data_IF_609956965674
#
_entry.id   IF_609956965674
#
_cell.length_a   1.000
_cell.length_b   1.000
_cell.length_c   1.000
_cell.angle_alpha   90.00
_cell.angle_beta   90.00
_cell.angle_gamma   90.00
#
_symmetry.space_group_name_H-M   'P 1'
#
loop_
_entity.id
_entity.type
_entity.pdbx_description
1 polymer ?
#
# COMPACT_ATOMS: atom_id res chain seq x y z
N UNK A 1 11.99 -14.97 1.18
CA UNK A 1 11.20 -14.60 -0.09
C UNK A 1 11.11 -13.50 0.53
N UNK A 2 10.66 -12.45 -0.49
CA UNK A 2 10.09 -10.83 -0.42
C UNK A 2 9.22 -10.44 -1.35
N UNK A 3 7.95 -9.65 -0.84
CA UNK A 3 7.32 -8.79 -1.70
C UNK A 3 7.06 -7.12 -1.70
N UNK A 4 7.07 -6.87 -2.54
CA UNK A 4 7.11 -5.33 -3.06
C UNK A 4 5.79 -5.03 -3.02
N UNK A 5 5.58 -3.68 -2.06
CA UNK A 5 4.36 -3.28 -2.09
C UNK A 5 4.52 -1.60 -2.64
N UNK A 6 4.22 -1.30 -4.20
CA UNK A 6 4.36 -0.29 -5.18
C UNK A 6 3.59 0.75 -4.95
N UNK A 7 3.12 1.95 -4.37
CA UNK A 7 2.64 3.11 -4.33
C UNK A 7 2.62 3.56 -6.11
N UNK A 8 1.50 3.81 -6.63
CA UNK A 8 1.52 4.16 -7.91
C UNK A 8 1.19 5.68 -7.84
N UNK A 9 1.88 6.86 -8.84
CA UNK A 9 2.07 7.87 -9.17
C UNK A 9 2.05 8.10 -10.22
N UNK A 10 3.07 9.29 -10.49
CA UNK A 10 3.54 9.61 -11.59
C UNK A 10 5.19 9.31 -11.97
N UNK A 11 5.44 8.65 -10.58
CA UNK A 11 7.02 8.26 -11.00
C UNK A 11 6.83 7.07 -11.25
N UNK A 12 6.81 6.73 -12.64
CA UNK A 12 6.82 5.76 -13.13
C UNK A 12 8.26 4.61 -13.46
N UNK A 13 8.82 5.81 -14.10
CA UNK A 13 10.33 4.65 -13.95
C UNK A 13 10.91 4.28 -12.70
N UNK A 14 11.25 5.46 -11.57
CA UNK A 14 11.23 5.79 -10.68
C UNK A 14 10.64 4.17 -9.64
N UNK A 15 9.80 3.66 -9.76
CA UNK A 15 9.15 2.47 -9.56
C UNK A 15 9.51 1.32 -10.12
N UNK A 16 10.09 1.39 -11.56
CA UNK A 16 10.90 0.50 -12.30
C UNK A 16 12.38 0.12 -11.84
N UNK A 17 13.01 1.38 -11.34
CA UNK A 17 14.38 1.55 -11.04
C UNK A 17 14.05 0.62 -9.15
N UNK A 18 13.39 1.19 -8.58
CA UNK A 18 13.33 0.64 -7.34
C UNK A 18 12.88 -1.11 -7.65
N UNK A 19 12.20 -1.78 -8.10
CA UNK A 19 11.74 -3.06 -8.40
C UNK A 19 12.90 -3.83 -8.62
N UNK A 20 13.50 -3.52 -9.65
CA UNK A 20 15.22 -3.94 -10.22
C UNK A 20 16.15 -3.66 -9.18
N UNK A 21 15.93 -2.85 -8.68
CA UNK A 21 17.05 -2.54 -7.42
C UNK A 21 16.71 -3.93 -6.43
N UNK A 22 15.97 -4.35 -6.14
CA UNK A 22 15.53 -4.88 -5.17
C UNK A 22 15.55 -6.67 -5.92
N UNK A 23 14.79 -6.82 -6.73
CA UNK A 23 14.95 -8.25 -7.56
C UNK A 23 16.51 -8.32 -8.11
N UNK A 24 17.52 -7.69 -7.82
CA UNK A 24 18.77 -8.00 -8.06
C UNK A 24 19.38 -8.38 -6.61
N UNK A 25 18.62 -8.29 -5.64
CA UNK A 25 19.10 -8.52 -4.42
C UNK A 25 18.65 -9.99 -3.36
N UNK A 26 17.04 -9.68 -3.82
CA UNK A 26 16.52 -10.44 -3.04
C UNK A 26 15.50 -11.20 -4.31
N UNK A 27 14.88 -12.60 -3.99
CA UNK A 27 14.26 -13.42 -4.43
C UNK A 27 12.24 -12.97 -4.21
N UNK A 28 12.27 -11.78 -5.12
CA UNK A 28 10.95 -11.39 -5.15
C UNK A 28 10.13 -12.79 -5.72
N UNK A 29 8.96 -12.34 -4.92
CA UNK A 29 7.63 -13.92 -5.05
C UNK A 29 6.18 -13.34 -5.43
N UNK A 30 6.25 -11.79 -4.82
CA UNK A 30 4.94 -10.95 -5.49
C UNK A 30 5.36 -9.58 -5.74
N UNK A 31 4.58 -8.83 -6.45
CA UNK A 31 4.30 -7.38 -6.32
C UNK A 31 2.98 -7.04 -6.45
N UNK A 32 2.86 -5.93 -5.61
CA UNK A 32 1.40 -5.03 -5.41
C UNK A 32 1.46 -3.57 -6.23
N UNK A 33 0.48 -3.06 -6.67
CA UNK A 33 0.73 -2.04 -7.62
C UNK A 33 -0.78 -1.17 -6.78
N UNK A 34 -0.69 -0.45 -5.83
CA UNK A 34 -1.50 0.13 -5.09
C UNK A 34 -1.57 1.39 -5.98
N UNK A 35 -2.94 1.76 -6.43
CA UNK A 35 -3.16 3.33 -7.46
C UNK A 35 -4.17 3.75 -7.19
N UNK A 36 -4.56 5.21 -7.24
CA UNK A 36 -5.31 5.71 -7.09
C UNK A 36 -6.83 5.56 -8.09
N UNK A 37 -7.64 5.10 -7.59
CA UNK A 37 -9.22 4.86 -8.03
C UNK A 37 -9.90 5.97 -8.38
N UNK A 38 -9.95 7.14 -7.38
CA UNK A 38 -10.07 8.19 -8.17
C UNK A 38 -10.75 8.53 -9.24
N UNK A 39 -11.84 9.42 -9.48
CA UNK A 39 -11.76 9.71 -10.63
C UNK A 39 -11.60 11.42 -11.20
N UNK A 40 -10.41 11.36 -10.88
CA UNK A 40 -9.57 12.66 -11.17
C UNK A 40 -8.27 12.39 -11.72
N UNK A 41 -7.35 13.66 -12.28
CA UNK A 41 -6.65 13.57 -12.77
C UNK A 41 -5.16 13.01 -12.52
N UNK A 42 -4.88 12.67 -10.92
CA UNK A 42 -4.18 12.12 -10.16
C UNK A 42 -4.60 10.82 -10.24
N UNK A 43 -5.76 10.11 -10.17
CA UNK A 43 -6.06 9.03 -10.80
C UNK A 43 -5.95 8.54 -11.86
N UNK A 44 -5.88 9.01 -12.47
CA UNK A 44 -6.12 9.12 -14.37
C UNK A 44 -4.83 8.41 -14.82
N UNK A 45 -3.81 9.43 -14.17
CA UNK A 45 -2.23 9.26 -13.92
C UNK A 45 -1.77 8.31 -13.69
N UNK A 46 -2.32 7.95 -12.36
CA UNK A 46 -1.91 6.66 -11.65
C UNK A 46 -2.54 5.50 -12.35
N UNK A 47 -3.39 5.09 -12.73
CA UNK A 47 -4.29 4.15 -13.39
C UNK A 47 -3.65 3.64 -14.41
N UNK A 48 -2.85 4.60 -15.27
CA UNK A 48 -2.46 4.56 -17.06
C UNK A 48 -0.51 3.63 -16.15
N UNK A 49 -0.23 4.87 -15.36
CA UNK A 49 0.75 3.97 -15.04
C UNK A 49 0.68 2.91 -14.57
N UNK A 50 -0.37 2.34 -13.49
CA UNK A 50 -0.40 1.43 -13.13
C UNK A 50 -0.74 -0.12 -14.01
N UNK A 51 -1.08 -0.03 -14.73
CA UNK A 51 -1.74 -0.48 -16.28
C UNK A 51 -0.36 -0.83 -16.86
N UNK A 52 0.52 -0.27 -17.30
CA UNK A 52 1.27 0.28 -18.39
C UNK A 52 2.65 -0.46 -17.17
N UNK A 53 3.14 -0.68 -15.49
CA UNK A 53 3.95 -1.09 -14.60
C UNK A 53 3.52 -2.68 -14.83
N UNK A 54 1.85 -3.11 -14.96
CA UNK A 54 1.68 -4.36 -14.96
C UNK A 54 1.91 -5.18 -15.99
N UNK A 55 2.10 -4.20 -17.01
CA UNK A 55 2.90 -5.07 -18.28
C UNK A 55 4.33 -5.23 -18.53
N UNK A 56 5.01 -4.10 -17.79
CA UNK A 56 6.53 -4.09 -18.02
C UNK A 56 7.39 -5.14 -16.77
N UNK A 57 6.48 -4.79 -15.32
CA UNK A 57 7.25 -5.88 -14.60
C UNK A 57 6.36 -7.02 -14.33
N UNK A 58 5.83 -7.65 -15.39
CA UNK A 58 5.33 -8.87 -15.54
C UNK A 58 6.56 -10.16 -15.54
N UNK A 59 6.75 -10.93 -14.98
CA UNK A 59 7.69 -12.00 -14.42
C UNK A 59 7.73 -13.14 -14.82
N UNK A 60 8.04 -14.27 -15.56
CA UNK A 60 8.16 -16.04 -15.32
C UNK A 60 6.64 -15.99 -15.09
N UNK A 61 5.50 -15.34 -16.15
CA UNK A 61 4.58 -15.57 -16.20
C UNK A 61 3.39 -15.10 -14.80
N UNK A 62 4.11 -14.36 -13.57
CA UNK A 62 3.08 -13.90 -13.05
C UNK A 62 3.39 -11.89 -13.20
N UNK A 63 2.06 -11.66 -12.88
CA UNK A 63 1.63 -10.20 -13.36
C UNK A 63 1.92 -9.36 -11.81
N UNK A 64 2.18 -8.51 -11.49
CA UNK A 64 1.95 -7.49 -10.34
C UNK A 64 0.45 -7.36 -10.16
N UNK A 65 0.02 -7.52 -8.87
CA UNK A 65 -1.65 -7.74 -8.26
C UNK A 65 -1.97 -6.02 -8.32
N UNK A 66 -3.21 -5.61 -8.65
CA UNK A 66 -3.39 -3.87 -8.68
C UNK A 66 -4.28 -3.98 -7.69
N UNK A 67 -4.08 -2.92 -6.96
CA UNK A 67 -4.98 -2.45 -5.55
C UNK A 67 -5.09 -1.02 -6.11
N UNK A 68 -6.46 -0.81 -5.91
CA UNK A 68 -7.04 0.25 -6.06
C UNK A 68 -7.51 0.93 -4.84
N UNK A 69 -7.16 2.04 -4.95
CA UNK A 69 -7.38 2.89 -3.43
C UNK A 69 -7.69 4.05 -3.46
N UNK A 70 -8.00 5.08 -2.49
CA UNK A 70 -8.32 6.71 -2.56
C UNK A 70 -7.35 7.16 -1.29
N UNK A 71 -5.76 7.47 -2.19
CA UNK A 71 -4.59 7.84 -1.83
C UNK A 71 -4.56 8.81 -0.67
N UNK A 72 -5.72 9.67 -0.73
CA UNK A 72 -6.49 11.14 -0.08
C UNK A 72 -6.83 10.22 1.12
N UNK A 73 -7.68 9.03 1.41
CA UNK A 73 -7.99 8.27 2.74
C UNK A 73 -7.27 7.62 3.33
N UNK A 74 -6.57 7.95 4.30
CA UNK A 74 -5.95 7.60 5.55
C UNK A 74 -6.77 6.13 5.62
N UNK A 75 -7.83 5.86 5.85
CA UNK A 75 -8.66 4.50 6.68
C UNK A 75 -8.92 3.48 5.16
N UNK A 76 -8.84 4.05 4.15
CA UNK A 76 -8.77 2.98 2.68
C UNK A 76 -7.28 2.92 2.21
N UNK A 77 -6.50 3.47 2.50
CA UNK A 77 -4.90 3.15 2.79
C UNK A 77 -5.01 2.02 3.84
N UNK A 78 -5.01 2.48 4.79
CA UNK A 78 -4.55 1.74 5.76
C UNK A 78 -5.45 0.67 5.97
N UNK A 79 -6.52 -0.22 5.93
CA UNK A 79 -7.16 -0.91 5.66
C UNK A 79 -6.89 -1.91 4.23
N UNK A 80 -6.79 -1.10 3.30
CA UNK A 80 -5.75 -2.37 1.97
C UNK A 80 -4.68 -2.57 2.16
N UNK A 81 -3.61 -1.75 2.99
CA UNK A 81 -2.44 -2.07 3.05
C UNK A 81 -2.23 -3.03 4.45
N UNK A 82 -3.53 -2.74 5.13
CA UNK A 82 -3.46 -3.75 6.55
C UNK A 82 -3.97 -4.95 6.10
N UNK A 83 -4.71 -5.43 5.06
CA UNK A 83 -5.00 -6.59 4.31
C UNK A 83 -3.75 -7.51 3.46
N UNK A 84 -2.96 -6.60 3.20
CA UNK A 84 -2.03 -7.23 1.86
C UNK A 84 -0.75 -7.65 3.38
N UNK A 85 -0.45 -6.64 4.13
CA UNK A 85 0.58 -7.70 4.98
C UNK A 85 0.26 -8.49 6.07
N UNK A 86 -0.95 -8.33 6.28
CA UNK A 86 -1.48 -9.56 7.04
C UNK A 86 -1.18 -11.04 6.41
N UNK A 87 -2.00 -10.93 5.27
CA UNK A 87 -1.77 -12.21 4.28
C UNK A 87 -0.18 -12.60 4.18
N UNK A 88 0.52 -11.31 3.81
CA UNK A 88 2.27 -11.84 3.25
C UNK A 88 3.05 -12.11 4.57
N UNK A 89 2.68 -11.11 5.27
CA UNK A 89 3.71 -11.29 6.90
C UNK A 89 3.14 -12.57 7.81
N UNK A 90 1.31 -12.37 7.97
CA UNK A 90 1.42 -13.21 9.07
C UNK A 90 1.20 -15.05 8.54
N UNK A 91 0.22 -14.68 7.70
CA UNK A 91 -0.44 -16.25 6.80
C UNK A 91 1.04 -16.41 6.04
N UNK A 92 1.65 -16.03 5.32
CA UNK A 92 2.60 -16.70 4.51
C UNK A 92 4.34 -16.54 4.86
N UNK A 93 4.75 -15.23 6.08
CA UNK A 93 5.71 -15.58 6.76
C UNK A 93 6.49 -14.41 5.55
N UNK A 94 6.27 -13.94 4.74
CA UNK A 94 7.13 -13.07 3.60
C UNK A 94 7.38 -11.85 4.59
N UNK A 95 8.68 -11.06 3.94
CA UNK A 95 9.23 -9.89 4.23
C UNK A 95 8.60 -8.78 2.74
N UNK A 96 7.83 -8.07 3.48
CA UNK A 96 7.45 -7.11 2.86
C UNK A 96 8.47 -5.79 2.45
N UNK A 97 8.30 -4.93 1.60
CA UNK A 97 9.23 -4.14 1.11
C UNK A 97 8.33 -2.65 0.63
N UNK A 98 8.27 -1.92 1.18
CA UNK A 98 6.86 -0.79 0.68
C UNK A 98 7.50 0.69 0.41
N UNK A 99 7.46 0.81 -1.65
CA UNK A 99 7.99 1.72 -2.04
C UNK A 99 6.69 3.14 -1.56
N UNK A 100 7.56 3.83 -0.83
CA UNK A 100 6.38 5.05 -0.27
C UNK A 100 6.78 6.50 -1.09
N UNK A 101 7.70 5.96 -2.43
CA UNK A 101 7.72 7.12 -3.47
C UNK A 101 6.68 7.95 -4.08
N UNK A 102 5.65 7.22 -4.13
CA UNK A 102 4.81 8.32 -4.79
C UNK A 102 3.65 8.45 -3.91
N UNK A 103 3.61 8.07 -2.66
CA UNK A 103 2.31 8.56 -1.40
C UNK A 103 2.51 10.24 -1.13
N UNK A 104 0.67 10.57 -1.63
CA UNK A 104 0.41 11.55 -0.73
C UNK A 104 0.60 11.39 0.83
N UNK A 105 0.80 12.50 1.20
CA UNK A 105 0.55 12.54 2.93
C UNK A 105 -0.21 11.75 3.64
N UNK A 106 -1.08 11.67 3.28
CA UNK A 106 -2.42 10.66 4.01
C UNK A 106 -1.97 9.55 3.73
N UNK A 107 -1.26 9.04 2.58
CA UNK A 107 -0.58 7.65 2.24
C UNK A 107 0.41 7.55 2.95
N UNK A 108 0.81 8.12 2.84
CA UNK A 108 2.10 7.80 3.82
C UNK A 108 2.03 7.84 5.24
N UNK A 109 1.19 8.57 5.69
CA UNK A 109 0.68 8.40 7.32
C UNK A 109 0.39 6.77 7.98
N UNK A 110 -0.44 6.37 6.65
CA UNK A 110 -1.24 5.07 6.80
C UNK A 110 -0.01 4.28 6.29
N UNK A 111 1.01 4.29 5.56
CA UNK A 111 2.09 2.96 5.28
C UNK A 111 2.82 3.15 6.57
N UNK A 112 3.40 4.37 7.16
CA UNK A 112 3.94 4.33 8.52
C UNK A 112 3.69 3.86 9.78
N UNK A 113 2.35 3.75 9.84
CA UNK A 113 1.07 3.05 10.93
C UNK A 113 1.15 1.77 10.68
N UNK A 114 0.65 1.32 9.75
CA UNK A 114 0.10 0.15 8.89
C UNK A 114 1.58 -0.90 9.30
N UNK A 115 2.89 -0.07 8.43
CA UNK A 115 3.69 -0.84 8.43
C UNK A 115 4.56 -1.27 9.95
N UNK A 116 4.61 -0.79 11.11
CA UNK A 116 4.64 -0.55 12.68
C UNK A 116 3.73 -1.84 13.16
N UNK A 117 2.78 -2.30 12.67
CA UNK A 117 1.90 -3.23 12.61
C UNK A 117 2.44 -4.37 13.03
N UNK A 118 3.20 -4.57 11.69
CA UNK A 118 4.18 -6.45 10.98
C UNK A 118 5.68 -6.06 11.61
N UNK A 119 5.92 -7.49 11.90
CA UNK A 119 7.02 -7.41 11.78
C UNK A 119 7.97 -7.77 10.01
N UNK A 120 8.95 -7.80 9.96
CA UNK A 120 9.38 -7.79 8.63
C UNK A 120 8.96 -6.66 7.71
N UNK A 121 8.63 -5.77 7.70
CA UNK A 121 8.21 -4.88 6.90
C UNK A 121 8.94 -3.19 7.17
N UNK A 122 10.09 -2.97 5.70
CA UNK A 122 10.60 -2.22 5.89
C UNK A 122 9.24 -1.31 4.53
N UNK A 123 10.32 -0.18 5.26
CA UNK A 123 9.50 1.30 3.79
C UNK A 123 10.79 1.30 3.08
N UNK A 124 10.63 2.17 1.98
CA UNK A 124 11.52 2.71 1.27
C UNK A 124 11.18 3.97 0.24
N UNK A 125 11.58 4.81 -0.17
CA UNK A 125 11.71 5.60 -1.65
C UNK A 125 12.55 5.91 -1.94
N UNK A 126 12.73 6.01 -3.70
CA UNK A 126 13.56 5.80 -5.13
C UNK A 126 13.72 7.66 -5.30
N UNK A 127 14.70 8.57 -4.62
CA UNK A 127 15.36 9.49 -4.68
C UNK A 127 14.64 10.33 -6.12
N UNK A 128 14.32 11.42 -6.49
CA UNK A 128 14.37 11.28 -8.18
C UNK A 128 16.05 11.84 -8.49
N UNK A 129 16.20 11.45 -9.85
CA UNK A 129 17.85 12.26 -10.53
C UNK A 129 17.19 13.41 -10.52
N UNK A 130 15.81 14.02 -10.85
CA UNK A 130 15.58 15.58 -11.25
C UNK A 130 14.80 16.08 -9.98
N UNK A 131 14.37 17.24 -9.87
CA UNK A 131 13.30 17.82 -8.96
C UNK A 131 11.85 18.21 -9.76
N UNK A 132 11.12 18.07 -8.68
CA UNK A 132 9.83 17.62 -9.37
C UNK A 132 9.08 19.03 -10.42
N UNK A 133 7.94 18.73 -10.81
CA UNK A 133 7.13 20.04 -11.36
C UNK A 133 5.95 20.26 -11.51
N UNK A 134 5.13 20.96 -11.97
CA UNK A 134 3.81 21.20 -11.00
C UNK A 134 3.03 20.04 -12.42
N UNK A 135 1.51 19.94 -12.53
CA UNK A 135 0.94 19.04 -13.03
C UNK A 135 -0.09 19.82 -13.29
N UNK A 136 -0.27 19.32 -15.15
CA UNK A 136 -1.43 19.90 -16.23
C UNK A 136 -2.70 19.40 -16.15
N UNK A 137 -3.67 19.69 -16.42
CA UNK A 137 -5.02 19.38 -16.43
C UNK A 137 -4.82 18.23 -18.05
N UNK A 138 -4.95 16.70 -17.54
CA UNK A 138 -5.32 15.78 -18.41
C UNK A 138 -5.68 16.07 -20.10
N UNK A 139 -6.57 16.88 -20.10
CA UNK A 139 -7.40 17.58 -21.48
C UNK A 139 -6.72 18.82 -22.11
N UNK A 140 -5.78 19.40 -21.83
CA UNK A 140 -5.02 20.45 -21.77
C UNK A 140 -3.90 20.21 -22.92
N UNK A 141 -3.13 20.40 -24.00
CA UNK A 141 -2.37 20.66 -24.64
C UNK A 141 -1.09 20.86 -23.74
N UNK A 142 -0.63 20.27 -23.59
CA UNK A 142 1.18 19.63 -23.15
C UNK A 142 0.82 18.72 -21.91
N UNK A 143 -0.25 18.37 -21.32
CA UNK A 143 -0.77 16.93 -20.70
C UNK A 143 0.72 15.91 -21.10
N UNK A 144 0.19 15.39 -22.24
CA UNK A 144 1.15 14.30 -23.03
C UNK A 144 2.94 14.68 -22.62
N UNK A 145 3.15 15.68 -23.07
CA UNK A 145 4.69 16.25 -22.88
C UNK A 145 4.81 16.20 -21.44
N UNK A 146 4.09 16.46 -20.46
CA UNK A 146 4.64 16.61 -18.86
C UNK A 146 4.44 15.55 -18.85
N UNK A 147 3.37 14.61 -18.93
CA UNK A 147 3.18 12.78 -18.49
C UNK A 147 5.02 12.51 -19.23
N UNK A 148 5.23 12.24 -20.15
CA UNK A 148 6.09 11.49 -20.54
C UNK A 148 7.58 11.96 -20.08
N UNK A 149 7.88 13.53 -19.64
CA UNK A 149 8.96 14.00 -19.38
C UNK A 149 8.98 13.18 -18.34
N UNK A 150 8.07 13.35 -17.18
CA UNK A 150 8.14 13.07 -15.54
C UNK A 150 7.86 11.83 -15.47
N UNK A 151 7.51 10.72 -16.19
CA UNK A 151 7.75 9.44 -16.23
C UNK A 151 8.84 8.81 -16.84
N UNK A 152 9.95 9.40 -17.24
CA UNK A 152 10.97 9.11 -17.50
C UNK A 152 12.27 9.35 -16.88
N UNK A 153 11.33 10.16 -15.25
CA UNK A 153 12.36 10.53 -14.74
C UNK A 153 13.43 9.55 -13.78
N UNK A 154 14.81 8.63 -13.77
CA UNK A 154 15.29 7.92 -13.21
C UNK A 154 15.81 8.04 -11.72
N UNK A 155 15.01 6.98 -11.07
CA UNK A 155 15.53 7.40 -9.65
C UNK A 155 17.13 7.03 -9.13
N UNK A 156 17.50 7.43 -8.48
CA UNK A 156 18.74 7.13 -7.30
C UNK A 156 18.19 5.84 -6.97
N UNK A 157 19.81 5.44 -5.89
CA UNK A 157 19.20 4.69 -4.98
C UNK A 157 18.42 4.39 -4.38
N UNK A 158 17.62 3.46 -3.94
CA UNK A 158 16.55 3.46 -2.93
C UNK A 158 17.00 3.43 -1.48
N UNK A 159 16.36 4.45 -0.98
CA UNK A 159 16.89 4.59 0.94
C UNK A 159 15.69 4.37 1.41
N UNK A 160 16.18 2.97 2.44
CA UNK A 160 14.75 2.49 3.54
C UNK A 160 14.77 3.68 4.47
N UNK A 161 13.68 3.90 5.01
CA UNK A 161 13.09 4.31 6.10
C UNK A 161 12.68 3.76 7.13
N UNK A 162 14.07 4.36 8.50
CA UNK A 162 13.96 3.30 9.77
C UNK A 162 12.72 4.11 10.22
N UNK A 163 12.13 2.46 10.53
CA UNK A 163 11.06 2.58 11.53
C UNK A 163 11.72 2.34 13.19
N UNK A 164 10.85 2.91 13.83
CA UNK A 164 11.08 3.11 15.57
C UNK A 164 11.44 1.73 16.20
N UNK A 165 12.00 1.05 16.55
CA UNK A 165 12.11 0.12 17.12
C UNK A 165 10.58 -1.15 18.03
N UNK A 166 10.21 0.21 18.36
CA UNK A 166 8.62 0.03 18.99
C UNK A 166 7.99 -0.16 17.93
N UNK A 167 6.81 -1.27 18.07
CA UNK A 167 6.29 -1.68 17.13
C UNK A 167 4.99 -1.49 17.98
N UNK A 168 3.61 -1.46 17.21
CA UNK A 168 2.46 -1.01 17.63
C UNK A 168 2.22 -2.92 18.23
N UNK A 169 1.50 -2.82 18.88
CA UNK A 169 0.32 -3.24 19.04
C UNK A 169 -0.81 -3.87 18.15
N UNK A 170 -0.97 -5.23 17.73
CA UNK A 170 -1.84 -5.49 16.98
C UNK A 170 -3.56 -6.03 17.75
N UNK A 171 -4.38 -5.56 17.54
CA UNK A 171 -5.69 -6.43 18.62
C UNK A 171 -5.52 -8.26 18.23
N UNK A 172 -5.48 -8.51 19.88
CA UNK A 172 -5.66 -9.54 19.89
C UNK A 172 -6.50 -10.37 19.36
N UNK A 173 -6.57 -11.89 18.75
CA UNK A 173 -7.59 -12.85 17.93
C UNK A 173 -9.06 -12.26 18.31
N UNK A 174 -9.18 -12.29 20.28
CA UNK A 174 -10.85 -11.72 21.01
C UNK A 174 -10.60 -10.19 20.55
N UNK A 175 -10.16 -9.83 20.74
CA UNK A 175 -10.67 -8.16 20.09
C UNK A 175 -10.69 -8.48 18.93
N UNK A 176 -10.46 -9.01 18.12
CA UNK A 176 -10.29 -8.70 16.95
C UNK A 176 -12.43 -9.54 16.52
N UNK A 177 -12.07 -10.69 17.10
CA UNK A 177 -13.57 -10.95 17.26
C UNK A 177 -14.43 -10.28 17.23
N UNK A 178 -14.64 -9.18 18.75
CA UNK A 178 -15.36 -8.48 19.33
C UNK A 178 -15.61 -7.35 18.33
N UNK A 179 -14.31 -6.99 17.63
CA UNK A 179 -14.54 -5.70 16.61
C UNK A 179 -15.61 -6.18 15.78
N UNK A 180 -14.93 -7.58 14.92
CA UNK A 180 -16.12 -7.36 13.65
C UNK A 180 -17.49 -7.86 14.19
N UNK A 181 -17.60 -8.69 15.23
CA UNK A 181 -19.29 -8.81 15.70
C UNK A 181 -19.67 -7.40 15.86
N UNK A 182 -18.96 -5.85 16.30
CA UNK A 182 -19.95 -4.87 16.16
C UNK A 182 -19.75 -4.27 15.17
N UNK A 183 -18.71 -4.51 14.20
CA UNK A 183 -19.06 -4.20 12.66
C UNK A 183 -20.03 -4.71 12.05
N UNK A 184 -20.33 -6.02 11.72
CA UNK A 184 -21.16 -6.45 11.44
C UNK A 184 -22.76 -6.63 11.74
N UNK A 185 -23.05 -5.93 13.04
CA UNK A 185 -24.22 -5.06 13.38
C UNK A 185 -24.20 -3.71 14.07
N UNK A 186 -23.54 -2.96 12.61
CA UNK A 186 -23.78 -1.72 12.36
C UNK A 186 -22.61 -0.73 13.63
N UNK A 187 -21.61 -1.25 14.27
CA UNK A 187 -20.96 -0.72 15.17
C UNK A 187 -21.37 0.05 16.80
N UNK A 188 -22.32 -0.65 17.08
CA UNK A 188 -23.29 -0.19 18.16
C UNK A 188 -23.86 -1.77 18.82
N UNK A 189 -23.91 -1.79 19.94
CA UNK A 189 -24.46 -2.92 20.76
C UNK A 189 -25.38 -2.10 22.10
N UNK A 190 -26.98 -3.08 22.26
CA UNK A 190 -27.59 -2.25 23.56
C UNK A 190 -27.02 -2.65 24.78
N UNK A 191 -26.13 -3.95 25.01
CA UNK A 191 -25.59 -4.22 25.80
C UNK A 191 -24.20 -5.52 25.89
N UNK A 192 -23.75 -5.21 26.77
CA UNK A 192 -22.47 -6.14 26.90
C UNK A 192 -23.03 -7.71 26.57
N UNK A 193 -24.08 -8.46 27.08
CA UNK A 193 -24.69 -9.51 27.31
C UNK A 193 -25.04 -9.77 25.85
N UNK A 194 -25.64 -8.89 24.67
CA UNK A 194 -25.77 -9.01 23.26
C UNK A 194 -24.22 -8.83 22.79
N UNK A 195 -23.48 -8.38 23.06
CA UNK A 195 -21.83 -8.46 22.54
C UNK A 195 -21.46 -9.83 22.46
N UNK A 196 -21.54 -10.48 23.66
CA UNK A 196 -20.83 -11.95 24.06
C UNK A 196 -21.82 -12.91 23.59
N UNK A 197 -23.25 -12.82 23.43
CA UNK A 197 -23.85 -13.82 22.13
C UNK A 197 -23.47 -13.31 20.53
N UNK A 198 -23.00 -12.32 20.13
CA UNK A 198 -22.47 -12.05 19.19
C UNK A 198 -21.34 -12.85 18.43
N UNK A 199 -20.26 -13.27 19.71
CA UNK A 199 -18.96 -13.83 19.89
C UNK A 199 -19.28 -15.57 19.89
N UNK A 200 -20.57 -15.70 19.88
CA UNK A 200 -20.57 -17.16 20.05
C UNK A 200 -20.75 -17.75 21.60
N UNK A 201 -20.76 -16.62 22.70
CA UNK A 201 -20.16 -17.04 24.21
C UNK A 201 -21.55 -16.92 24.91
N UNK A 202 -21.63 -17.65 26.14
CA UNK A 202 -22.91 -17.53 27.22
C UNK A 202 -22.57 -16.23 28.01
N UNK A 203 -23.42 -15.92 28.14
CA UNK A 203 -23.50 -14.45 28.55
C UNK A 203 -23.79 -14.78 30.31
N UNK A 204 -24.02 -15.90 30.67
CA UNK A 204 -24.23 -16.10 31.93
C UNK A 204 -22.88 -17.18 32.60
N UNK A 205 -21.77 -17.12 31.64
CA UNK A 205 -21.05 -18.23 32.28
C UNK A 205 -19.42 -17.34 31.35
N UNK A 206 -19.38 -15.90 31.78
CA UNK A 206 -18.43 -15.13 31.88
C UNK A 206 -16.89 -15.45 31.61
#
# INVERSE_FOLDING_TARGET
>A
MVVLVCFVGHDYQRIIDGVNHWRAREPLENIYLVYDRKRDKYGYASKLNAKDLSEVLAFAGQRPELVGVNPQSYEDVFASLYGILRREVDERGRRVLVDATSTTKEAYGAVVTVSLMFPNVSIYVVPPAERGWYVPEPDTPGFEEWFHRVRSVRGLMPQEIYLPGFRLERPSEDEERVLLALEMHGGKTDSIKTLIKWCNEDPNNP
#
